data_IF_204919610386
#
_entry.id   IF_204919610386
#
_cell.length_a   1.000
_cell.length_b   1.000
_cell.length_c   1.000
_cell.angle_alpha   90.00
_cell.angle_beta   90.00
_cell.angle_gamma   90.00
#
_symmetry.space_group_name_H-M   'P 1'
#
loop_
_entity.id
_entity.type
_entity.pdbx_description
1 polymer ?
#
# COMPACT_ATOMS: atom_id res chain seq x y z
N UNK A 1 23.19 -5.92 16.57
CA UNK A 1 22.07 -6.59 15.84
C UNK A 1 21.25 -5.57 14.62
N UNK A 2 21.31 -6.27 13.73
CA UNK A 2 20.14 -4.66 12.82
C UNK A 2 18.53 -4.72 13.62
N UNK A 3 18.13 -3.34 13.72
CA UNK A 3 17.11 -3.20 14.53
C UNK A 3 16.04 -3.38 13.37
N UNK A 4 14.87 -4.42 13.41
CA UNK A 4 13.81 -4.02 12.25
C UNK A 4 13.90 -2.67 12.26
N UNK A 5 13.34 -2.56 10.69
CA UNK A 5 12.88 -1.58 9.97
C UNK A 5 11.26 -0.83 10.74
N UNK A 6 10.39 -1.93 10.67
CA UNK A 6 9.04 -2.00 10.85
C UNK A 6 8.92 -2.85 12.06
N UNK A 7 8.58 -2.91 13.40
CA UNK A 7 8.32 -3.31 14.54
C UNK A 7 7.27 -2.75 14.70
N UNK A 8 6.61 -3.63 15.94
CA UNK A 8 5.00 -3.07 16.42
C UNK A 8 4.65 -1.88 17.19
N UNK A 9 6.17 -1.29 17.67
CA UNK A 9 5.77 0.03 18.08
C UNK A 9 6.84 1.22 17.19
N UNK A 10 6.57 0.93 15.57
CA UNK A 10 7.11 1.43 14.39
C UNK A 10 6.22 3.11 14.94
N UNK A 11 7.17 4.19 15.24
CA UNK A 11 6.08 5.66 15.15
C UNK A 11 5.94 5.85 16.67
N UNK A 12 6.00 4.63 17.30
CA UNK A 12 5.70 4.93 18.94
C UNK A 12 6.60 5.09 19.58
N UNK A 13 6.87 6.25 19.84
CA UNK A 13 8.32 6.83 20.71
C UNK A 13 8.36 6.96 22.14
N UNK A 14 7.04 6.80 22.59
CA UNK A 14 6.60 7.42 24.04
C UNK A 14 6.02 6.09 24.75
N UNK A 15 6.34 5.83 26.11
CA UNK A 15 5.38 4.45 26.83
C UNK A 15 3.89 5.63 26.60
N UNK A 16 3.71 5.97 26.61
CA UNK A 16 2.22 6.67 26.38
C UNK A 16 1.64 6.46 25.25
N UNK A 17 2.31 6.96 24.05
CA UNK A 17 2.07 6.52 22.63
C UNK A 17 1.67 5.10 22.28
N UNK A 18 2.13 4.01 22.73
CA UNK A 18 2.47 2.80 22.89
C UNK A 18 1.36 2.62 24.00
N UNK A 19 1.61 2.73 25.44
CA UNK A 19 -0.15 2.67 26.10
C UNK A 19 -1.47 3.12 25.09
N UNK A 20 -1.58 4.00 24.77
CA UNK A 20 -2.68 4.84 23.91
C UNK A 20 -2.97 3.96 22.66
N UNK A 21 -2.17 3.23 21.78
CA UNK A 21 -2.25 2.97 20.48
C UNK A 21 -2.64 1.62 21.42
N UNK A 22 -1.63 0.75 21.89
CA UNK A 22 -2.21 -1.10 21.73
C UNK A 22 -3.06 -0.84 23.06
N UNK A 23 -3.70 -0.23 23.71
CA UNK A 23 -4.90 -1.00 25.07
C UNK A 23 -6.16 0.11 24.18
N UNK A 24 -6.06 0.53 23.14
CA UNK A 24 -7.36 1.72 23.15
C UNK A 24 -7.32 1.72 21.50
N UNK A 25 -6.50 2.59 20.79
CA UNK A 25 -6.84 2.53 19.37
C UNK A 25 -6.57 1.44 18.18
N UNK A 26 -5.65 0.94 18.29
CA UNK A 26 -5.35 -0.30 17.79
C UNK A 26 -6.62 -1.75 17.02
N UNK A 27 -7.57 -1.25 17.95
CA UNK A 27 -8.46 -2.40 17.61
C UNK A 27 -10.00 -1.18 17.12
N UNK A 28 -9.56 -0.43 17.28
CA UNK A 28 -10.70 0.71 16.82
C UNK A 28 -11.34 0.65 15.48
N UNK A 29 -12.62 0.94 15.14
CA UNK A 29 -13.05 0.98 13.96
C UNK A 29 -12.95 2.04 13.02
N UNK A 30 -12.35 1.76 11.75
CA UNK A 30 -11.63 3.28 10.79
C UNK A 30 -13.18 3.36 10.39
N UNK A 31 -13.36 4.83 10.78
CA UNK A 31 -14.51 5.86 9.73
C UNK A 31 -13.15 6.87 8.88
N UNK A 32 -13.67 6.07 7.34
CA UNK A 32 -12.94 6.81 6.76
C UNK A 32 -13.24 8.13 6.16
N UNK A 33 -13.10 9.07 6.26
CA UNK A 33 -14.37 10.74 6.27
C UNK A 33 -13.48 11.16 4.75
N UNK A 34 -12.48 10.35 4.17
CA UNK A 34 -11.93 10.90 2.96
C UNK A 34 -11.29 9.50 2.37
N UNK A 35 -11.94 9.07 1.42
CA UNK A 35 -10.91 8.01 0.45
C UNK A 35 -10.72 8.50 -0.82
N UNK A 36 -10.21 7.82 -2.15
CA UNK A 36 -10.27 7.87 -3.52
C UNK A 36 -10.80 6.34 -4.12
N UNK A 37 -11.16 6.11 -3.69
CA UNK A 37 -11.81 4.36 -3.74
C UNK A 37 -12.88 4.68 -4.49
N UNK A 38 -12.94 4.05 -5.73
CA UNK A 38 -14.35 4.58 -6.85
C UNK A 38 -14.96 3.34 -6.04
N UNK A 39 -16.50 4.15 -5.95
CA UNK A 39 -17.75 3.84 -5.69
C UNK A 39 -18.07 2.04 -6.26
N UNK A 40 -18.08 2.16 -7.51
CA UNK A 40 -17.89 1.18 -8.19
C UNK A 40 -17.41 0.34 -8.00
N UNK A 41 -16.24 0.18 -7.64
CA UNK A 41 -15.28 -0.93 -7.25
C UNK A 41 -15.51 -1.26 -5.95
N UNK A 42 -16.12 -0.38 -4.75
CA UNK A 42 -16.78 -1.10 -3.62
C UNK A 42 -17.94 -2.12 -4.18
N UNK A 43 -18.92 -1.52 -5.12
CA UNK A 43 -20.74 -1.81 -5.31
C UNK A 43 -19.71 -3.04 -5.80
N UNK A 44 -19.41 -3.42 -6.51
CA UNK A 44 -18.85 -4.26 -7.71
C UNK A 44 -18.10 -5.62 -6.98
N UNK A 45 -17.39 -5.04 -5.91
CA UNK A 45 -16.67 -6.03 -4.42
C UNK A 45 -15.65 -6.23 -5.66
N UNK A 46 -14.81 -5.59 -6.26
CA UNK A 46 -14.04 -5.50 -7.64
C UNK A 46 -12.59 -6.41 -6.86
N UNK A 47 -12.17 -7.06 -7.83
CA UNK A 47 -10.83 -7.98 -7.44
C UNK A 47 -9.97 -7.82 -8.35
N UNK A 48 -8.72 -6.70 -7.75
CA UNK A 48 -7.65 -6.30 -8.78
C UNK A 48 -6.89 -7.37 -9.15
N UNK A 49 -6.40 -7.88 -10.23
CA UNK A 49 -5.85 -8.34 -11.14
C UNK A 49 -4.33 -8.75 -10.26
N UNK A 50 -3.65 -7.69 -10.26
CA UNK A 50 -2.16 -7.49 -10.00
C UNK A 50 -2.21 -6.21 -8.97
N UNK A 51 -0.98 -6.32 -8.05
CA UNK A 51 -0.74 -5.05 -7.25
C UNK A 51 -0.18 -3.58 -8.18
N UNK A 52 0.09 -3.66 -9.34
CA UNK A 52 -0.10 -2.41 -9.94
C UNK A 52 -1.60 -1.35 -10.33
N UNK A 53 -2.66 -2.40 -10.70
CA UNK A 53 -3.47 -1.97 -10.01
C UNK A 53 -4.19 -1.66 -9.12
N UNK A 54 -3.98 -2.38 -8.16
CA UNK A 54 -4.12 -2.06 -6.82
C UNK A 54 -4.20 -0.63 -6.30
N UNK A 55 -2.17 -0.17 -6.48
CA UNK A 55 -1.46 0.62 -5.81
C UNK A 55 -1.29 1.65 -6.96
N UNK A 56 -1.20 1.49 -8.14
CA UNK A 56 -0.36 2.87 -9.05
C UNK A 56 -1.88 3.08 -9.82
N UNK A 57 -3.12 2.70 -10.25
CA UNK A 57 -4.00 2.73 -11.24
C UNK A 57 -4.62 4.70 -10.88
N UNK A 58 -4.29 4.87 -9.72
CA UNK A 58 -5.23 6.12 -9.08
C UNK A 58 -4.26 6.84 -7.92
N UNK A 59 -3.44 6.49 -7.81
CA UNK A 59 -2.18 7.15 -6.69
C UNK A 59 -1.40 8.37 -7.17
N UNK A 60 -1.88 9.75 -7.77
CA UNK A 60 -1.19 10.46 -8.22
C UNK A 60 0.28 10.90 -6.54
N UNK A 61 0.19 10.36 -5.49
CA UNK A 61 1.44 10.70 -5.13
C UNK A 61 2.48 9.92 -5.63
N UNK A 62 2.13 8.58 -5.88
CA UNK A 62 3.11 7.77 -6.21
C UNK A 62 3.50 8.11 -7.57
N UNK A 63 2.55 8.66 -8.61
CA UNK A 63 3.20 8.87 -10.14
C UNK A 63 4.16 10.19 -9.65
N UNK A 64 3.58 11.07 -8.50
CA UNK A 64 4.77 12.40 -8.24
C UNK A 64 6.01 12.11 -7.98
N UNK A 65 6.02 11.02 -7.03
CA UNK A 65 7.77 10.38 -6.80
C UNK A 65 7.90 9.19 -7.87
N UNK A 66 7.40 8.92 -8.32
CA UNK A 66 8.14 8.11 -9.68
C UNK A 66 8.47 9.44 -10.84
N UNK A 67 7.96 10.67 -11.25
CA UNK A 67 8.11 11.53 -11.72
C UNK A 67 9.25 12.21 -11.35
N UNK A 68 9.76 12.74 -10.37
CA UNK A 68 10.68 13.05 -9.08
C UNK A 68 11.63 12.12 -9.36
N UNK A 69 11.59 10.72 -9.40
CA UNK A 69 12.74 10.20 -9.84
C UNK A 69 13.13 9.98 -11.35
N UNK A 70 12.66 10.51 -12.36
CA UNK A 70 12.96 10.64 -14.00
C UNK A 70 12.38 9.94 -14.29
N UNK A 71 11.54 8.54 -13.69
CA UNK A 71 10.59 8.18 -14.84
C UNK A 71 9.58 8.79 -15.58
N UNK A 72 10.04 8.11 -17.02
CA UNK A 72 9.53 8.82 -18.17
C UNK A 72 7.62 8.57 -18.10
N UNK A 73 6.90 9.25 -18.53
CA UNK A 73 5.67 9.36 -18.31
C UNK A 73 4.72 7.74 -18.55
N UNK A 74 5.73 7.28 -19.61
CA UNK A 74 5.36 5.95 -20.05
C UNK A 74 4.73 5.14 -19.02
N UNK A 75 5.61 4.98 -18.57
CA UNK A 75 5.60 4.29 -17.25
C UNK A 75 4.68 4.74 -15.84
N UNK A 76 4.53 5.69 -15.78
CA UNK A 76 3.49 6.47 -14.85
C UNK A 76 2.28 6.32 -14.82
N UNK A 77 1.55 6.96 -16.19
CA UNK A 77 -0.02 6.94 -16.31
C UNK A 77 -0.05 6.87 -17.79
N UNK A 78 1.03 6.32 -18.70
CA UNK A 78 0.78 6.08 -20.28
C UNK A 78 0.35 4.30 -20.27
N UNK A 79 1.19 3.90 -21.40
CA UNK A 79 0.16 2.62 -22.03
C UNK A 79 1.89 1.31 -21.79
N UNK A 80 2.73 1.46 -21.13
CA UNK A 80 3.41 0.76 -20.79
C UNK A 80 2.74 -0.46 -19.70
N UNK A 81 2.86 -1.72 -19.51
CA UNK A 81 2.34 -2.95 -19.07
C UNK A 81 2.65 -2.69 -17.03
N UNK A 82 1.50 -3.33 -16.81
CA UNK A 82 1.14 -3.42 -15.35
C UNK A 82 2.39 -3.75 -14.84
N UNK A 83 3.33 -4.33 -15.29
CA UNK A 83 4.57 -5.49 -14.81
C UNK A 83 5.72 -3.95 -14.75
N UNK A 84 5.90 -3.18 -16.01
CA UNK A 84 6.70 -2.33 -16.51
C UNK A 84 6.54 -1.66 -15.22
N UNK A 85 5.26 -0.92 -15.09
CA UNK A 85 5.15 0.34 -14.37
C UNK A 85 5.60 -0.26 -12.57
N UNK A 86 4.91 -1.36 -12.24
CA UNK A 86 5.46 -1.59 -10.92
C UNK A 86 7.10 -1.66 -11.06
N UNK A 87 7.96 -2.33 -11.91
CA UNK A 87 9.42 -2.34 -11.70
C UNK A 87 10.08 -0.72 -11.73
N UNK A 88 8.86 0.09 -12.10
CA UNK A 88 9.91 1.32 -11.98
C UNK A 88 9.22 1.83 -10.64
N UNK A 89 7.76 1.70 -10.33
CA UNK A 89 7.80 1.62 -8.85
C UNK A 89 8.83 1.27 -7.57
N UNK A 90 9.02 0.08 -8.05
CA UNK A 90 10.16 -0.52 -7.26
C UNK A 90 11.69 0.14 -6.98
N UNK A 91 11.85 0.79 -8.76
CA UNK A 91 13.35 1.70 -8.73
C UNK A 91 13.20 2.43 -7.88
N UNK A 92 11.99 3.39 -7.74
CA UNK A 92 11.66 4.77 -7.36
C UNK A 92 11.73 4.50 -5.65
N UNK A 93 11.56 3.94 -5.02
CA UNK A 93 10.94 3.44 -3.56
C UNK A 93 12.28 4.03 -2.57
N UNK A 94 13.19 2.92 -2.99
CA UNK A 94 14.29 3.30 -2.56
C UNK A 94 14.76 5.00 -2.23
N UNK A 95 14.45 5.92 -2.94
CA UNK A 95 14.87 7.13 -3.20
C UNK A 95 14.01 7.47 -2.18
N UNK A 96 12.72 6.77 -1.49
CA UNK A 96 11.64 8.29 -0.72
C UNK A 96 11.82 7.81 0.53
N UNK A 97 13.04 7.72 1.25
CA UNK A 97 13.21 7.37 2.40
C UNK A 97 13.43 8.87 2.94
N UNK A 98 12.72 8.88 4.07
CA UNK A 98 11.88 10.15 4.69
C UNK A 98 10.77 10.63 4.16
N UNK A 99 10.42 10.06 3.01
CA UNK A 99 9.07 10.18 2.75
C UNK A 99 8.22 9.63 3.27
N UNK A 100 6.83 9.32 3.61
CA UNK A 100 5.46 8.55 4.14
C UNK A 100 5.61 7.64 3.35
N UNK A 101 6.19 7.80 1.57
CA UNK A 101 5.32 6.56 0.88
C UNK A 101 6.25 5.36 1.23
N UNK A 102 7.48 5.64 1.46
CA UNK A 102 8.59 4.56 1.92
C UNK A 102 8.24 3.72 3.31
N UNK A 103 7.33 4.46 4.54
CA UNK A 103 6.87 3.85 5.21
C UNK A 103 5.52 2.84 5.14
N UNK A 104 4.74 3.46 3.98
CA UNK A 104 3.16 2.97 3.83
C UNK A 104 3.54 1.95 3.11
N UNK A 105 4.26 2.04 1.74
CA UNK A 105 4.56 0.65 0.98
C UNK A 105 5.21 -0.53 1.70
N UNK A 106 5.78 -0.34 2.38
CA UNK A 106 6.47 -1.73 3.26
C UNK A 106 5.45 -1.32 4.97
N UNK A 107 4.74 -0.87 5.04
CA UNK A 107 3.60 -1.39 6.41
C UNK A 107 2.31 -1.86 5.83
N UNK A 108 2.10 -1.78 4.48
CA UNK A 108 1.06 -2.14 3.35
C UNK A 108 1.30 -3.54 3.33
N UNK A 109 2.59 -3.88 2.77
CA UNK A 109 3.27 -5.45 2.71
C UNK A 109 3.31 -6.20 3.91
N UNK A 110 4.14 -5.28 5.19
CA UNK A 110 3.53 -6.56 6.40
C UNK A 110 2.49 -6.68 6.77
N UNK A 111 1.36 -5.58 7.14
CA UNK A 111 0.51 -5.62 7.53
C UNK A 111 -0.96 -6.45 6.51
N UNK A 112 -0.64 -6.52 5.16
CA UNK A 112 -1.57 -7.12 4.04
C UNK A 112 -1.35 -8.01 3.43
N UNK A 113 0.04 -8.17 3.32
CA UNK A 113 0.81 -9.41 2.15
C UNK A 113 1.77 -10.60 3.39
N UNK A 114 2.35 -10.20 4.27
CA UNK A 114 3.22 -10.88 5.40
C UNK A 114 4.55 -10.64 4.94
N UNK A 115 4.80 -9.88 4.61
CA UNK A 115 6.28 -9.18 3.24
C UNK A 115 6.93 -8.98 4.16
N UNK A 116 8.10 -8.47 5.19
CA UNK A 116 9.13 -7.61 5.85
C UNK A 116 10.27 -7.67 5.06
N UNK A 117 10.48 -8.01 4.31
CA UNK A 117 11.35 -7.44 2.58
C UNK A 117 11.02 -6.13 2.19
N UNK A 118 12.22 -5.48 2.40
CA UNK A 118 11.76 -4.22 1.69
C UNK A 118 11.78 -4.16 0.07
N UNK A 119 11.14 -3.50 -0.45
CA UNK A 119 10.59 -3.57 -2.02
C UNK A 119 12.02 -2.79 -2.23
N UNK A 120 12.75 -3.28 -3.52
CA UNK A 120 13.93 -2.47 -4.29
C UNK A 120 14.19 -3.63 -5.75
N UNK A 121 14.82 -3.19 -7.08
CA UNK A 121 14.90 -3.92 -8.10
C UNK A 121 15.13 -5.55 -7.69
N UNK A 122 15.89 -5.48 -6.61
CA UNK A 122 16.42 -7.15 -6.66
C UNK A 122 15.27 -8.06 -5.90
N UNK A 123 14.37 -7.51 -5.26
CA UNK A 123 12.83 -7.96 -4.57
C UNK A 123 11.27 -8.07 -5.28
N UNK A 124 11.50 -7.11 -6.29
CA UNK A 124 10.59 -6.67 -7.02
C UNK A 124 9.95 -7.49 -7.30
N UNK A 125 10.48 -8.89 -8.32
CA UNK A 125 9.49 -10.32 -8.68
C UNK A 125 8.99 -11.23 -7.88
N UNK A 126 9.62 -11.01 -6.55
CA UNK A 126 9.43 -12.25 -5.71
C UNK A 126 7.85 -11.47 -4.90
N UNK A 127 7.88 -10.11 -4.49
CA UNK A 127 7.05 -9.51 -3.93
C UNK A 127 6.32 -9.59 -4.89
N UNK A 128 5.98 -9.27 -6.42
CA UNK A 128 4.97 -8.37 -7.56
C UNK A 128 3.82 -10.02 -7.35
N UNK A 129 5.06 -11.56 -7.37
CA UNK A 129 4.29 -12.48 -7.66
C UNK A 129 3.66 -13.05 -6.38
N UNK A 130 4.18 -12.86 -5.00
CA UNK A 130 3.25 -13.44 -4.00
C UNK A 130 2.18 -12.18 -3.59
N UNK A 131 2.33 -10.88 -4.09
CA UNK A 131 1.38 -10.29 -4.00
C UNK A 131 -0.10 -10.55 -4.88
N UNK A 132 0.59 -10.31 -6.03
CA UNK A 132 -1.01 -11.31 -7.14
C UNK A 132 -1.71 -12.45 -6.80
N UNK A 133 -0.39 -13.37 -6.30
CA UNK A 133 -1.36 -14.75 -5.53
C UNK A 133 -2.27 -14.44 -4.47
N UNK A 134 -1.78 -13.60 -3.66
CA UNK A 134 -2.93 -13.38 -2.72
C UNK A 134 -3.81 -12.47 -3.71
N UNK A 135 -3.71 -11.39 -3.91
CA UNK A 135 -4.84 -10.72 -4.65
C UNK A 135 -5.85 -11.46 -5.44
N UNK A 136 -5.58 -12.76 -5.80
CA UNK A 136 -6.84 -13.28 -6.44
C UNK A 136 -7.69 -14.33 -5.18
N UNK A 137 -6.91 -14.22 -4.33
CA UNK A 137 -8.23 -14.53 -2.85
C UNK A 137 -9.24 -13.53 -2.85
N UNK A 138 -10.56 -14.36 -2.57
CA UNK A 138 -11.76 -13.72 -2.26
C UNK A 138 -11.47 -12.29 -1.05
N UNK A 139 -10.81 -12.82 0.01
CA UNK A 139 -11.20 -11.89 1.33
C UNK A 139 -9.83 -10.40 0.71
N UNK A 140 -8.94 -10.59 -0.77
CA UNK A 140 -8.29 -9.22 -1.09
C UNK A 140 -9.54 -9.11 -2.24
N UNK A 141 -10.42 -8.84 -2.19
CA UNK A 141 -11.41 -8.24 -2.69
C UNK A 141 -11.67 -6.72 -2.37
N UNK A 142 -12.38 -5.86 -2.78
CA UNK A 142 -12.25 -4.80 -2.63
C UNK A 142 -13.24 -4.03 -1.09
N UNK A 143 -14.10 -5.33 -0.74
CA UNK A 143 -15.03 -4.94 0.58
C UNK A 143 -14.12 -6.03 1.72
N UNK A 144 -13.31 -7.11 0.78
CA UNK A 144 -12.85 -7.90 1.77
C UNK A 144 -11.42 -7.37 2.67
N UNK A 145 -10.68 -6.50 1.48
CA UNK A 145 -9.49 -5.68 2.27
C UNK A 145 -10.22 -4.60 3.21
N UNK A 146 -11.46 -3.81 3.19
CA UNK A 146 -12.20 -3.32 3.80
C UNK A 146 -12.52 -4.03 5.20
N UNK A 147 -13.14 -4.69 5.06
CA UNK A 147 -12.98 -5.74 6.67
C UNK A 147 -11.86 -5.96 6.66
N UNK A 148 -10.99 -6.33 5.93
CA UNK A 148 -9.61 -6.73 7.26
C UNK A 148 -8.34 -5.26 7.71
N UNK A 149 -8.97 -4.46 7.15
CA UNK A 149 -8.79 -3.01 7.39
C UNK A 149 -9.25 -2.24 8.82
N UNK A 150 -10.82 -3.54 9.09
CA UNK A 150 -11.63 -3.16 10.06
C UNK A 150 -12.27 -1.03 9.62
N UNK A 151 -12.73 -1.08 8.66
CA UNK A 151 -13.15 -0.13 8.15
C UNK A 151 -14.70 -0.40 8.09
N UNK A 152 -15.36 0.54 8.53
CA UNK A 152 -17.23 0.45 8.89
C UNK A 152 -17.65 1.83 8.17
N UNK A 153 -16.72 2.95 7.86
CA UNK A 153 -17.48 3.54 6.71
C UNK A 153 -16.31 4.20 5.56
N UNK A 154 -16.82 4.67 4.72
CA UNK A 154 -15.92 5.14 3.84
C UNK A 154 -16.73 6.40 3.07
N UNK A 155 -16.21 7.46 3.35
CA UNK A 155 -16.58 9.02 2.69
C UNK A 155 -16.29 9.33 1.16
N UNK A 156 -16.58 8.97 0.12
CA UNK A 156 -16.01 9.79 -0.97
C UNK A 156 -16.31 11.19 -1.19
N UNK A 157 -15.53 12.08 -1.29
CA UNK A 157 -15.63 13.38 -2.16
C UNK A 157 -16.07 13.19 -3.74
N UNK A 158 -17.00 13.45 -4.20
CA UNK A 158 -17.65 13.61 -5.61
C UNK A 158 -16.53 14.81 -6.39
#
# INVERSE_FOLDING_TARGET
MATQFLTEDFLLQTKTARALYHEHAEKMPIYDYHCHLQAQQIAADHCFENLTQAWLAGDHYKWRAMRTNGIDERFVTGDAGDWEKFEKWAQTVPFCLGNPLYHWTHLEFQLYFDISKPLSPDTTKDIYDKCNEMLCLPEFSVRGLLRKMNVKIVCRFI
#
